data_IF_959299148617
#
_entry.id   IF_959299148617
#
_cell.length_a   1.000
_cell.length_b   1.000
_cell.length_c   1.000
_cell.angle_alpha   90.00
_cell.angle_beta   90.00
_cell.angle_gamma   90.00
#
_symmetry.space_group_name_H-M   'P 1'
#
loop_
_entity.id
_entity.type
_entity.pdbx_description
1 polymer ?
#
# COMPACT_ATOMS: atom_id res chain seq x y z
N UNK A 1 41.06 3.12 23.41
CA UNK A 1 40.68 3.64 22.29
C UNK A 1 39.26 3.41 21.78
N UNK A 2 38.68 2.13 21.72
CA UNK A 2 37.70 1.65 20.44
C UNK A 2 35.83 2.13 21.07
N UNK A 3 35.97 2.23 23.02
CA UNK A 3 35.05 2.94 22.95
C UNK A 3 34.47 4.32 22.54
N UNK A 4 35.42 4.95 22.94
CA UNK A 4 35.29 6.80 22.31
C UNK A 4 35.11 6.80 21.13
N UNK A 5 35.40 5.79 20.02
CA UNK A 5 34.79 5.49 18.46
C UNK A 5 33.56 4.84 18.60
N UNK A 6 33.32 4.23 19.18
CA UNK A 6 31.83 3.83 19.13
C UNK A 6 30.61 4.65 19.65
N UNK A 7 30.97 5.05 20.30
CA UNK A 7 30.29 6.35 21.20
C UNK A 7 29.79 7.72 19.93
N UNK A 8 31.05 7.96 19.52
CA UNK A 8 30.90 8.78 18.86
C UNK A 8 29.79 8.41 17.27
N UNK A 9 30.26 7.30 16.78
CA UNK A 9 29.85 6.72 15.94
C UNK A 9 27.96 6.16 16.66
N UNK A 10 27.76 6.26 17.04
CA UNK A 10 26.33 6.29 17.73
C UNK A 10 25.27 7.32 18.15
N UNK A 11 26.46 7.97 18.78
CA UNK A 11 25.89 9.77 18.56
C UNK A 11 25.41 10.51 17.24
N UNK A 12 26.66 10.54 16.18
CA UNK A 12 25.77 10.81 14.91
C UNK A 12 25.18 10.04 14.34
N UNK A 13 24.67 8.21 14.32
CA UNK A 13 23.57 8.59 13.78
C UNK A 13 22.34 8.97 14.46
N UNK A 14 22.15 8.54 15.73
CA UNK A 14 21.12 9.31 16.80
C UNK A 14 20.88 10.96 15.88
N UNK A 15 22.00 11.44 16.01
CA UNK A 15 21.92 12.87 15.52
C UNK A 15 21.18 12.88 13.93
N UNK A 16 21.68 11.69 13.45
CA UNK A 16 21.20 11.66 11.69
C UNK A 16 19.98 11.69 12.02
N UNK A 17 19.27 10.60 12.66
CA UNK A 17 18.02 10.25 12.73
C UNK A 17 17.29 11.29 13.05
N UNK A 18 17.59 12.14 14.25
CA UNK A 18 17.06 13.21 14.46
C UNK A 18 16.59 14.65 13.36
N UNK A 19 17.88 14.72 12.94
CA UNK A 19 17.70 15.67 11.75
C UNK A 19 16.54 14.82 10.52
N UNK A 20 16.74 13.89 10.13
CA UNK A 20 15.89 13.22 9.53
C UNK A 20 14.17 13.04 9.83
N UNK A 21 14.21 13.56 10.86
CA UNK A 21 12.47 13.55 11.32
C UNK A 21 12.26 14.91 10.54
N UNK A 22 12.95 15.98 10.54
CA UNK A 22 12.53 17.61 9.77
C UNK A 22 12.13 17.40 8.46
N UNK A 23 12.49 15.80 7.64
CA UNK A 23 12.32 15.90 6.29
C UNK A 23 10.55 15.28 6.26
N UNK A 24 9.33 16.24 5.93
CA UNK A 24 8.03 15.69 6.50
C UNK A 24 7.87 14.76 4.98
N UNK A 25 6.91 13.42 4.99
CA UNK A 25 6.56 12.60 4.39
C UNK A 25 4.98 12.81 4.04
N UNK A 26 4.37 12.96 2.74
CA UNK A 26 2.77 13.29 2.49
C UNK A 26 2.27 11.87 2.74
N UNK A 27 1.50 12.19 3.28
CA UNK A 27 0.06 11.59 3.99
C UNK A 27 -1.09 11.65 4.14
N UNK A 28 -1.93 12.11 2.73
CA UNK A 28 -2.84 12.26 2.45
C UNK A 28 -4.08 11.66 1.90
N UNK A 29 -5.27 11.91 2.50
CA UNK A 29 -6.66 11.12 1.47
C UNK A 29 -7.19 12.10 0.65
N UNK A 30 -7.31 12.41 -0.28
CA UNK A 30 -8.00 12.79 -1.42
C UNK A 30 -9.29 12.18 -1.57
N UNK A 31 -9.77 13.22 -2.19
CA UNK A 31 -11.75 13.03 -1.90
C UNK A 31 -12.04 11.78 -2.40
N UNK A 32 -13.15 10.64 -2.71
CA UNK A 32 -13.02 9.80 -2.90
C UNK A 32 -14.06 10.15 -4.28
N UNK A 33 -13.63 10.16 -5.71
CA UNK A 33 -14.57 10.63 -7.32
C UNK A 33 -15.45 9.22 -7.44
N UNK A 34 -15.09 8.13 -7.30
CA UNK A 34 -15.63 7.39 -7.80
C UNK A 34 -14.68 5.85 -7.04
N UNK A 35 -16.00 5.18 -6.61
CA UNK A 35 -15.30 3.67 -5.97
C UNK A 35 -15.56 2.80 -6.95
N UNK A 36 -14.75 1.46 -6.99
CA UNK A 36 -14.76 0.45 -7.85
C UNK A 36 -16.06 -0.73 -7.41
N UNK A 37 -17.10 -0.17 -8.12
CA UNK A 37 -18.48 -1.56 -7.93
C UNK A 37 -18.23 -2.86 -7.82
N UNK A 38 -18.56 -3.22 -6.51
CA UNK A 38 -17.56 -4.84 -6.35
C UNK A 38 -19.02 -5.39 -5.62
N UNK A 39 -19.28 -6.61 -5.77
CA UNK A 39 -20.42 -7.77 -4.39
C UNK A 39 -19.81 -7.48 -2.88
N UNK A 40 -20.68 -7.51 -2.21
CA UNK A 40 -19.70 -7.01 -0.76
C UNK A 40 -18.83 -7.97 0.16
N UNK A 41 -19.16 -9.14 -0.84
CA UNK A 41 -17.43 -10.23 -0.20
C UNK A 41 -16.58 -9.61 -0.67
N UNK A 42 -16.28 -9.31 -2.23
CA UNK A 42 -15.33 -8.97 -2.85
C UNK A 42 -14.89 -7.46 -2.45
N UNK A 43 -15.99 -6.55 -2.60
CA UNK A 43 -15.21 -5.32 -1.74
C UNK A 43 -14.80 -5.39 0.00
N UNK A 44 -15.14 -6.01 0.25
CA UNK A 44 -14.79 -6.15 1.90
C UNK A 44 -13.40 -6.88 2.09
N UNK A 45 -13.39 -7.52 1.07
CA UNK A 45 -11.70 -8.45 0.37
C UNK A 45 -11.07 -7.32 0.09
N UNK A 46 -11.30 -6.11 -0.62
CA UNK A 46 -10.57 -5.06 -1.09
C UNK A 46 -9.86 -4.01 -0.61
N UNK A 47 -11.19 -3.90 0.11
CA UNK A 47 -10.97 -2.96 1.70
C UNK A 47 -9.89 -3.05 2.91
N UNK A 48 -9.93 -4.51 3.07
CA UNK A 48 -9.20 -4.91 4.04
C UNK A 48 -7.74 -5.07 3.61
N UNK A 49 -7.30 -6.01 2.11
CA UNK A 49 -6.40 -6.30 1.82
C UNK A 49 -5.55 -5.80 0.48
N UNK A 50 -6.34 -4.33 -0.03
CA UNK A 50 -5.94 -3.49 -0.91
C UNK A 50 -6.12 -2.20 -0.57
N UNK A 51 -6.67 -1.40 -0.04
CA UNK A 51 -7.43 -0.16 0.31
C UNK A 51 -6.30 1.02 0.55
N UNK A 52 -4.76 0.36 1.89
CA UNK A 52 -4.61 1.07 2.15
C UNK A 52 -3.24 1.65 1.06
N UNK A 53 -2.96 0.78 -0.07
CA UNK A 53 -2.04 1.61 -0.92
C UNK A 53 -3.15 1.54 -2.05
N UNK A 54 -3.88 1.28 -2.28
CA UNK A 54 -4.82 1.15 -3.42
C UNK A 54 -6.16 2.11 -3.72
N UNK A 55 -6.18 3.18 -2.92
CA UNK A 55 -7.35 4.30 -2.28
C UNK A 55 -7.28 4.98 -2.21
N UNK A 56 -8.19 6.50 -1.70
CA UNK A 56 -7.52 7.54 -1.46
C UNK A 56 -8.46 7.30 0.27
N UNK A 57 -8.70 5.98 0.79
CA UNK A 57 -9.41 5.61 2.17
C UNK A 57 -7.77 5.26 3.11
N UNK A 58 -6.64 5.29 2.48
CA UNK A 58 -5.43 4.53 3.53
C UNK A 58 -5.76 4.70 4.88
N UNK A 59 -5.69 3.55 5.79
CA UNK A 59 -5.40 3.61 7.12
C UNK A 59 -3.61 4.05 7.40
N UNK A 60 -3.16 5.28 7.26
CA UNK A 60 -1.73 5.45 7.71
C UNK A 60 -1.10 4.66 9.13
N UNK A 61 -0.31 3.90 9.19
CA UNK A 61 -0.11 3.01 10.75
C UNK A 61 0.62 4.50 11.07
N UNK A 62 0.38 4.26 12.86
CA UNK A 62 1.77 5.17 13.40
C UNK A 62 3.00 5.25 12.69
N UNK A 63 3.62 4.38 12.64
CA UNK A 63 5.15 4.75 11.94
C UNK A 63 4.84 4.97 10.91
N UNK A 64 4.12 5.35 9.81
CA UNK A 64 4.09 6.48 9.30
C UNK A 64 4.39 7.84 9.48
N UNK A 65 4.53 7.75 10.60
CA UNK A 65 5.22 9.17 11.52
C UNK A 65 6.10 8.91 11.46
N UNK A 66 7.32 8.42 11.70
CA UNK A 66 8.57 7.57 12.41
C UNK A 66 9.51 7.99 11.13
N UNK A 67 10.51 8.84 10.96
CA UNK A 67 11.60 8.38 10.03
C UNK A 67 12.54 7.08 10.04
N UNK A 68 13.12 6.59 9.04
CA UNK A 68 13.08 6.81 8.02
C UNK A 68 11.66 6.26 7.49
N UNK A 69 10.79 5.21 8.33
CA UNK A 69 9.74 4.50 7.73
C UNK A 69 8.49 5.04 6.59
N UNK A 70 8.08 6.60 7.99
CA UNK A 70 7.30 8.06 7.39
C UNK A 70 7.77 7.70 5.03
N UNK A 71 9.06 7.73 4.53
CA UNK A 71 9.16 7.92 3.34
C UNK A 71 9.30 6.63 3.01
N UNK A 72 9.05 5.53 3.41
CA UNK A 72 8.88 4.43 2.59
C UNK A 72 7.03 3.86 2.64
N UNK A 73 6.56 4.58 3.74
CA UNK A 73 5.25 4.00 3.71
C UNK A 73 4.40 5.18 2.52
N UNK A 74 4.66 6.52 2.73
CA UNK A 74 4.42 7.41 1.80
C UNK A 74 4.96 7.00 0.37
N UNK A 75 5.94 6.72 -0.01
CA UNK A 75 6.08 6.27 -1.24
C UNK A 75 5.21 4.97 -2.20
N UNK A 76 5.30 3.83 -1.02
CA UNK A 76 4.48 2.91 -1.47
C UNK A 76 3.24 2.98 -1.69
N UNK A 77 2.23 4.28 -0.82
CA UNK A 77 0.83 4.37 -0.98
C UNK A 77 1.19 5.02 -2.06
N UNK A 78 1.59 6.31 -2.94
CA UNK A 78 2.10 6.99 -4.19
C UNK A 78 1.77 5.66 -5.27
N UNK A 79 2.81 5.38 -4.92
CA UNK A 79 3.05 4.16 -6.17
C UNK A 79 2.27 3.39 -6.51
N UNK A 80 1.45 2.50 -5.20
CA UNK A 80 0.19 2.01 -4.82
C UNK A 80 -0.78 3.04 -6.07
N UNK A 81 -1.58 3.96 -5.82
CA UNK A 81 -2.27 4.98 -6.44
C UNK A 81 -1.73 4.81 -7.92
N UNK A 82 -0.80 5.32 -8.07
CA UNK A 82 -0.44 5.93 -9.39
C UNK A 82 -0.59 4.04 -10.35
N UNK A 83 -0.37 2.97 -10.14
CA UNK A 83 -0.65 1.85 -10.59
C UNK A 83 -2.01 1.28 -10.65
N UNK A 84 -2.83 1.26 -9.75
CA UNK A 84 -4.50 1.66 -9.53
C UNK A 84 -4.73 2.28 -8.64
N UNK A 85 -5.49 3.26 -8.22
CA UNK A 85 -6.80 3.63 -7.45
C UNK A 85 -8.04 3.17 -7.12
N UNK A 86 -8.80 2.24 -6.76
CA UNK A 86 -10.28 2.09 -6.56
C UNK A 86 -10.95 2.94 -6.06
N UNK A 87 -10.09 4.32 -5.63
CA UNK A 87 -11.03 5.29 -4.64
C UNK A 87 -11.63 6.50 -6.56
N UNK A 88 -10.90 6.19 -7.24
CA UNK A 88 -10.64 7.37 -8.58
C UNK A 88 -10.95 6.20 -9.51
N UNK A 89 -12.19 5.58 -9.57
CA UNK A 89 -11.79 4.58 -10.73
C UNK A 89 -13.06 5.09 -12.15
N UNK A 90 -13.42 6.24 -11.68
CA UNK A 90 -13.93 7.14 -13.01
C UNK A 90 -12.88 7.71 -13.91
N UNK A 91 -11.77 7.83 -13.07
CA UNK A 91 -10.38 8.52 -13.83
C UNK A 91 -9.53 7.34 -14.42
N UNK A 92 -10.29 6.11 -14.50
CA UNK A 92 -9.57 5.33 -15.68
C UNK A 92 -10.28 5.43 -16.96
N UNK A 93 -9.64 5.45 -17.75
CA UNK A 93 -10.28 5.17 -18.94
C UNK A 93 -10.79 4.25 -19.54
N UNK A 94 -12.27 3.94 -20.00
CA UNK A 94 -13.29 2.54 -19.86
C UNK A 94 -12.04 1.52 -20.82
N UNK A 95 -11.44 2.16 -21.60
CA UNK A 95 -10.80 0.57 -22.51
C UNK A 95 -9.52 0.51 -21.55
N UNK A 96 -9.21 0.91 -20.43
CA UNK A 96 -7.98 0.34 -19.15
C UNK A 96 -8.20 -0.35 -18.42
N UNK A 97 -9.39 0.29 -18.13
CA UNK A 97 -10.47 -0.71 -16.59
C UNK A 97 -9.94 -1.70 -16.59
N UNK A 98 -10.11 -3.18 -17.96
CA UNK A 98 -9.71 -4.17 -17.41
C UNK A 98 -8.47 -4.93 -17.82
N UNK A 99 -7.48 -4.01 -18.24
CA UNK A 99 -6.24 -4.15 -18.23
C UNK A 99 -5.88 -3.90 -16.84
N UNK A 100 -5.79 -3.16 -16.25
CA UNK A 100 -5.97 -2.52 -14.26
C UNK A 100 -6.38 -3.68 -14.06
N UNK A 101 -7.48 -3.95 -14.23
CA UNK A 101 -8.17 -5.77 -12.94
C UNK A 101 -7.26 -6.82 -13.34
N UNK A 102 -6.74 -7.05 -14.35
CA UNK A 102 -6.05 -8.15 -15.15
C UNK A 102 -4.98 -7.93 -14.29
N UNK A 103 -4.30 -6.79 -14.16
CA UNK A 103 -2.73 -7.38 -13.64
C UNK A 103 -3.07 -7.12 -12.35
N UNK A 104 -3.61 -6.56 -11.38
CA UNK A 104 -4.11 -6.73 -10.01
C UNK A 104 -4.37 -8.61 -10.01
N UNK A 105 -5.04 -9.23 -10.86
CA UNK A 105 -5.38 -10.39 -10.25
C UNK A 105 -3.95 -11.57 -11.13
N UNK A 106 -3.20 -11.09 -11.70
CA UNK A 106 -1.79 -11.55 -12.37
C UNK A 106 -0.96 -11.48 -10.99
N UNK A 107 -1.18 -10.09 -10.21
CA UNK A 107 0.08 -9.58 -8.99
C UNK A 107 -0.40 -10.86 -8.10
N UNK A 108 -2.10 -10.82 -7.74
CA UNK A 108 -2.65 -11.81 -6.68
C UNK A 108 -2.32 -13.23 -7.17
N UNK A 109 -1.68 -13.59 -8.60
CA UNK A 109 -1.60 -14.84 -8.81
C UNK A 109 -0.32 -15.34 -8.39
N UNK A 110 0.33 -14.51 -8.89
CA UNK A 110 2.18 -14.48 -8.60
C UNK A 110 2.86 -13.93 -7.38
N UNK A 111 2.00 -13.59 -6.30
CA UNK A 111 2.02 -13.47 -5.01
C UNK A 111 3.12 -12.36 -4.56
N UNK A 112 3.06 -11.69 -5.73
CA UNK A 112 3.25 -10.06 -5.86
C UNK A 112 2.50 -9.43 -4.72
N UNK A 113 1.51 -9.21 -4.64
CA UNK A 113 0.37 -9.14 -3.70
C UNK A 113 -0.49 -9.69 -2.92
N UNK A 114 -0.76 -9.19 -1.65
CA UNK A 114 -0.09 -8.23 -0.69
C UNK A 114 1.78 -8.14 -0.87
N UNK A 115 2.32 -7.42 -0.71
CA UNK A 115 3.70 -7.19 -0.52
C UNK A 115 4.13 -8.16 0.61
N UNK A 116 5.12 -9.28 0.54
CA UNK A 116 5.40 -9.72 1.30
C UNK A 116 6.24 -8.95 2.77
N UNK A 117 6.69 -7.57 2.55
CA UNK A 117 7.21 -7.48 3.60
C UNK A 117 5.93 -6.21 4.06
N UNK A 118 5.13 -6.28 3.52
CA UNK A 118 3.70 -5.56 4.83
C UNK A 118 3.17 -6.67 5.10
N UNK A 119 2.83 -7.81 5.54
CA UNK A 119 2.21 -9.10 5.67
C UNK A 119 2.40 -8.84 7.41
N UNK A 120 3.77 -8.83 7.61
CA UNK A 120 4.59 -9.06 9.04
C UNK A 120 3.66 -7.75 10.09
N UNK A 121 3.61 -6.54 9.47
CA UNK A 121 3.17 -5.28 10.54
C UNK A 121 1.25 -5.50 10.36
N UNK A 122 0.76 -6.24 8.62
CA UNK A 122 -0.45 -6.27 8.54
C UNK A 122 -0.83 -7.74 8.50
N UNK A 123 -1.35 -8.34 9.49
CA UNK A 123 -1.12 -9.79 9.08
C UNK A 123 -3.33 -9.67 8.88
N UNK A 124 -4.14 -8.97 9.19
CA UNK A 124 -5.15 -8.87 8.34
C UNK A 124 -5.30 -8.38 6.15
N UNK A 125 -4.16 -8.20 6.18
CA UNK A 125 -3.95 -7.82 4.69
C UNK A 125 -3.68 -9.28 4.12
N UNK A 126 -3.35 -10.30 5.00
CA UNK A 126 -3.13 -11.86 4.52
C UNK A 126 -4.53 -12.48 3.88
N UNK A 127 -4.29 -12.85 2.55
CA UNK A 127 -5.41 -13.44 1.79
C UNK A 127 -5.06 -15.01 2.10
N UNK A 128 -6.24 -15.97 2.70
CA UNK A 128 -5.99 -17.24 2.48
C UNK A 128 -6.51 -17.47 0.87
N UNK A 129 -6.33 -18.93 0.92
CA UNK A 129 -6.12 -19.49 -1.29
C UNK A 129 -7.43 -18.95 -1.31
N UNK A 130 -8.31 -19.49 -0.75
CA UNK A 130 -9.85 -19.39 -1.04
C UNK A 130 -10.01 -17.60 -1.34
N UNK A 131 -9.98 -16.87 -0.27
CA UNK A 131 -10.20 -15.50 -0.64
C UNK A 131 -8.98 -14.75 -1.84
N UNK A 132 -7.92 -15.70 -2.05
CA UNK A 132 -6.87 -14.88 -3.53
C UNK A 132 -7.84 -15.51 -4.46
N UNK A 133 -8.65 -16.73 -4.73
CA UNK A 133 -8.81 -17.15 -5.42
C UNK A 133 -10.08 -16.19 -6.08
N UNK A 134 -11.05 -16.13 -5.03
CA UNK A 134 -12.32 -15.13 -5.22
C UNK A 134 -12.04 -13.99 -5.40
N UNK A 135 -11.03 -13.11 -5.13
CA UNK A 135 -10.45 -12.13 -5.77
C UNK A 135 -10.38 -12.13 -7.09
N UNK A 136 -9.39 -12.76 -7.61
CA UNK A 136 -8.29 -13.10 -8.95
C UNK A 136 -9.43 -13.43 -10.18
N UNK A 137 -10.79 -14.22 -9.54
CA UNK A 137 -11.63 -14.57 -10.07
C UNK A 137 -12.27 -13.42 -11.17
N UNK A 138 -13.05 -12.62 -9.18
CA UNK A 138 -13.39 -11.40 -9.86
C UNK A 138 -12.74 -10.16 -10.60
N UNK A 139 -11.69 -10.32 -10.55
CA UNK A 139 -11.10 -9.15 -11.19
C UNK A 139 -10.64 -9.46 -12.25
N UNK A 140 -10.44 -11.19 -12.69
CA UNK A 140 -10.51 -11.52 -14.35
C UNK A 140 -11.27 -11.84 -15.26
N UNK A 141 -12.80 -11.41 -14.51
CA UNK A 141 -14.07 -11.43 -15.03
C UNK A 141 -14.14 -10.83 -16.29
N UNK A 142 -14.48 -11.21 -17.77
CA UNK A 142 -14.67 -9.87 -18.84
C UNK A 142 -15.51 -8.82 -18.15
N UNK A 143 -15.72 -7.99 -18.49
CA UNK A 143 -16.46 -6.64 -18.43
C UNK A 143 -16.70 -5.66 -19.62
#
# INVERSE_FOLDING_TARGET
MRRGKLVKVFGALFGALLVLQLVPASRTNPPVTQDLEAPPAVKALLKRACYDCHSNESVWPWYARVAPASFLVSHDVKEGREHLNFSEWDRVAAEKQPRKLKKAAASLKDGKMPLPIYLPLHPEARLTPEERDTLTAWLSRPR
#
